data_IF_390901814291
#
_entry.id   IF_390901814291
#
_cell.length_a   1.000
_cell.length_b   1.000
_cell.length_c   1.000
_cell.angle_alpha   90.00
_cell.angle_beta   90.00
_cell.angle_gamma   90.00
#
_symmetry.space_group_name_H-M   'P 1'
#
loop_
_entity.id
_entity.type
_entity.pdbx_description
1 polymer ?
#
# COMPACT_ATOMS: atom_id res chain seq x y z
N UNK A 1 -4.09 -2.81 0.74
CA UNK A 1 -2.87 -3.48 -0.05
C UNK A 1 -2.89 -5.07 1.01
N UNK A 2 -2.82 -5.15 2.13
CA UNK A 2 -2.38 -6.45 3.05
C UNK A 2 -2.65 -7.98 2.30
N UNK A 3 -4.10 -8.10 1.82
CA UNK A 3 -4.38 -8.97 1.61
C UNK A 3 -4.03 -9.37 0.02
N UNK A 4 -3.54 -7.98 -0.94
CA UNK A 4 -3.15 -8.42 -2.35
C UNK A 4 -1.71 -8.76 -1.88
N UNK A 5 -0.74 -7.97 -1.92
CA UNK A 5 0.40 -8.04 -1.44
C UNK A 5 0.95 -9.74 -0.97
N UNK A 6 0.20 -10.21 0.08
CA UNK A 6 0.18 -11.53 0.67
C UNK A 6 -0.11 -12.59 0.02
N UNK A 7 -0.79 -12.67 -0.64
CA UNK A 7 -1.48 -13.37 -1.62
C UNK A 7 -0.84 -13.62 -3.03
N UNK A 8 -0.12 -12.39 -3.24
CA UNK A 8 0.68 -12.05 -4.56
C UNK A 8 1.93 -12.55 -4.25
N UNK A 9 3.05 -12.57 -3.66
CA UNK A 9 4.00 -12.83 -2.50
C UNK A 9 3.83 -15.06 -2.56
N UNK A 10 2.54 -15.33 -1.70
CA UNK A 10 2.54 -15.98 -2.06
C UNK A 10 2.42 -17.33 -2.69
N UNK A 11 1.85 -17.23 -3.92
CA UNK A 11 1.52 -17.31 -5.13
C UNK A 11 2.71 -17.18 -6.52
N UNK A 12 4.16 -16.26 -5.98
CA UNK A 12 4.74 -16.79 -6.36
C UNK A 12 6.37 -16.85 -5.73
N UNK A 13 5.83 -18.10 -4.66
CA UNK A 13 6.24 -18.78 -3.88
C UNK A 13 7.27 -18.25 -2.86
N UNK A 14 6.93 -16.86 -2.23
CA UNK A 14 7.69 -16.71 -1.46
C UNK A 14 7.15 -16.98 0.04
N UNK A 15 7.62 -17.72 0.80
CA UNK A 15 7.46 -17.82 2.25
C UNK A 15 6.78 -16.40 2.72
N UNK A 16 5.52 -16.39 2.76
CA UNK A 16 4.57 -15.58 3.92
C UNK A 16 4.27 -15.57 5.16
N UNK A 17 4.38 -14.71 6.27
CA UNK A 17 3.77 -14.73 7.58
C UNK A 17 3.15 -13.79 7.70
N UNK A 18 2.07 -13.53 7.57
CA UNK A 18 1.00 -12.31 7.57
C UNK A 18 0.88 -12.37 9.25
N UNK A 19 1.21 -11.07 9.94
CA UNK A 19 1.12 -10.79 11.34
C UNK A 19 0.16 -9.93 11.51
N UNK A 20 -0.80 -10.27 12.04
CA UNK A 20 -2.51 -9.15 12.35
C UNK A 20 -2.65 -9.87 13.90
N UNK A 21 -3.41 -9.05 14.54
CA UNK A 21 -3.96 -8.76 16.01
C UNK A 21 -5.23 -10.25 16.20
N UNK A 22 -5.35 -11.15 16.97
CA UNK A 22 -5.43 -12.17 17.01
C UNK A 22 -6.83 -12.10 17.01
N UNK A 23 -7.71 -10.92 17.76
CA UNK A 23 -8.96 -10.55 18.05
C UNK A 23 -9.70 -9.75 16.28
N UNK A 24 -8.97 -9.62 15.39
CA UNK A 24 -9.03 -9.59 14.31
C UNK A 24 -9.84 -10.23 12.96
N UNK A 25 -10.77 -10.02 12.94
CA UNK A 25 -11.57 -10.97 11.55
C UNK A 25 -10.76 -11.11 10.56
N UNK A 26 -9.88 -10.15 10.05
CA UNK A 26 -8.52 -10.58 9.22
C UNK A 26 -8.20 -11.91 9.49
N UNK A 27 -7.93 -11.73 10.63
CA UNK A 27 -6.81 -12.94 11.43
C UNK A 27 -7.64 -14.06 10.86
N UNK A 28 -8.45 -14.93 10.74
CA UNK A 28 -9.55 -15.94 10.32
C UNK A 28 -9.73 -16.32 8.74
N UNK A 29 -9.97 -14.88 8.01
CA UNK A 29 -10.28 -14.76 7.06
C UNK A 29 -8.39 -14.97 5.97
N UNK A 30 -7.60 -14.57 6.48
CA UNK A 30 -6.18 -14.92 6.18
C UNK A 30 -5.71 -16.07 6.12
N UNK A 31 -5.75 -17.29 7.11
CA UNK A 31 -5.74 -18.57 7.46
C UNK A 31 -7.07 -19.21 6.58
N UNK A 32 -7.74 -18.74 6.52
CA UNK A 32 -8.92 -19.33 5.08
C UNK A 32 -8.16 -19.04 3.90
N UNK A 33 -7.60 -18.40 3.39
CA UNK A 33 -7.23 -18.16 2.07
C UNK A 33 -5.94 -19.20 2.26
N UNK A 34 -5.34 -19.86 3.01
CA UNK A 34 -4.40 -20.50 3.09
C UNK A 34 -2.84 -19.71 3.73
N UNK A 35 -2.89 -18.76 3.87
CA UNK A 35 -1.89 -17.68 4.59
C UNK A 35 -1.40 -18.24 5.74
N UNK A 36 -0.09 -18.70 6.28
CA UNK A 36 0.30 -18.76 7.93
C UNK A 36 0.00 -17.20 8.19
N UNK A 37 -0.55 -17.23 9.64
CA UNK A 37 -0.81 -16.00 10.39
C UNK A 37 -0.45 -16.30 11.64
N UNK A 38 0.30 -14.89 12.11
CA UNK A 38 0.82 -14.96 13.54
C UNK A 38 0.61 -13.72 14.10
N UNK A 39 0.50 -13.50 15.39
CA UNK A 39 0.25 -12.50 15.98
C UNK A 39 1.59 -11.24 15.30
N UNK A 40 1.88 -9.97 15.56
CA UNK A 40 3.12 -9.17 15.30
C UNK A 40 4.35 -9.38 15.33
N UNK A 41 4.60 -9.63 16.70
CA UNK A 41 5.67 -9.78 17.34
C UNK A 41 6.31 -10.71 16.93
N UNK A 42 5.64 -12.55 16.79
CA UNK A 42 6.02 -13.48 16.02
C UNK A 42 5.80 -13.54 15.26
N UNK A 43 5.57 -12.79 13.81
CA UNK A 43 5.39 -12.05 12.57
C UNK A 43 6.79 -11.80 12.29
N UNK A 44 7.35 -10.34 13.24
CA UNK A 44 8.01 -9.97 12.83
C UNK A 44 9.47 -10.14 13.50
N UNK A 45 9.30 -11.41 14.47
CA UNK A 45 11.00 -11.83 15.32
C UNK A 45 10.97 -13.10 13.69
N UNK A 46 10.60 -13.14 13.55
CA UNK A 46 10.83 -14.80 11.95
C UNK A 46 11.08 -13.87 10.91
N UNK A 47 10.62 -13.19 10.10
CA UNK A 47 11.01 -12.25 9.14
C UNK A 47 12.73 -11.53 9.12
N UNK A 48 12.41 -11.94 7.88
CA UNK A 48 14.27 -11.11 7.14
C UNK A 48 13.84 -9.45 6.31
N UNK A 49 12.68 -9.58 6.00
CA UNK A 49 11.58 -8.72 5.50
C UNK A 49 10.85 -8.60 6.24
N UNK A 50 10.25 -7.15 6.54
CA UNK A 50 8.72 -7.03 7.69
C UNK A 50 8.23 -5.57 6.41
N UNK A 51 7.07 -5.69 5.82
CA UNK A 51 6.15 -4.81 5.06
C UNK A 51 5.05 -4.28 6.05
N UNK A 52 4.58 -2.99 6.42
CA UNK A 52 3.91 -2.00 6.89
C UNK A 52 2.77 -1.57 6.27
N UNK A 53 1.37 -2.28 6.00
CA UNK A 53 0.40 -2.32 5.22
C UNK A 53 -0.71 -1.64 6.07
N UNK A 54 -0.32 -0.90 7.59
CA UNK A 54 -1.10 -0.56 8.29
C UNK A 54 -1.65 0.85 7.73
N UNK A 55 -2.80 1.22 8.65
CA UNK A 55 -3.12 2.69 8.24
C UNK A 55 -2.00 3.78 9.17
N UNK A 56 -1.88 5.15 7.87
CA UNK A 56 -0.90 5.96 8.43
C UNK A 56 -0.77 6.23 9.92
N UNK A 57 -2.26 6.42 10.29
CA UNK A 57 -2.37 7.06 11.68
C UNK A 57 -2.09 5.92 12.79
N UNK A 58 -1.92 4.53 13.05
CA UNK A 58 -1.82 3.98 13.80
C UNK A 58 -0.50 3.10 13.31
N UNK A 59 0.38 3.38 12.32
CA UNK A 59 1.36 2.41 12.39
C UNK A 59 2.65 3.26 13.26
N UNK A 60 3.01 4.07 13.03
CA UNK A 60 3.66 4.42 14.46
C UNK A 60 4.20 3.92 16.15
N UNK A 61 2.68 3.97 16.06
CA UNK A 61 2.03 3.30 17.42
C UNK A 61 2.25 1.74 17.58
N UNK A 62 1.82 0.99 16.39
CA UNK A 62 1.84 -0.52 16.53
C UNK A 62 3.47 -0.97 15.98
N UNK A 63 4.18 -0.41 15.40
CA UNK A 63 5.86 -0.28 14.58
C UNK A 63 6.26 -0.53 15.70
N UNK A 64 6.55 0.79 17.17
CA UNK A 64 6.77 1.36 18.31
C UNK A 64 6.58 0.11 19.65
N UNK A 65 5.41 0.05 19.21
CA UNK A 65 4.88 -1.22 20.54
C UNK A 65 5.05 -2.64 20.35
N UNK A 66 5.05 -3.17 18.66
CA UNK A 66 4.65 -5.22 18.85
C UNK A 66 6.00 -5.16 17.36
N UNK A 67 6.80 -4.52 16.86
CA UNK A 67 7.34 -4.63 15.98
C UNK A 67 8.57 -4.41 15.83
N UNK A 68 8.82 -2.95 16.22
CA UNK A 68 10.23 -2.53 16.19
C UNK A 68 11.26 -3.68 16.37
N UNK A 69 11.58 -3.64 18.07
CA UNK A 69 12.36 -4.39 19.13
C UNK A 69 12.41 -6.37 18.97
N UNK A 70 11.22 -6.17 18.14
CA UNK A 70 10.81 -8.23 17.68
C UNK A 70 11.69 -7.76 16.59
N UNK A 71 12.16 -6.73 15.57
CA UNK A 71 12.36 -7.31 14.28
C UNK A 71 13.78 -7.59 14.42
N UNK A 72 14.67 -8.71 13.21
CA UNK A 72 15.97 -9.13 13.39
C UNK A 72 17.07 -8.38 13.06
N UNK A 73 18.25 -8.23 13.61
CA UNK A 73 18.85 -7.58 13.20
C UNK A 73 18.96 -7.28 12.13
N UNK A 74 19.61 -6.45 11.42
CA UNK A 74 19.85 -6.05 9.93
C UNK A 74 18.56 -6.15 8.93
N UNK A 75 17.34 -6.87 9.36
CA UNK A 75 16.52 -7.01 8.24
C UNK A 75 15.86 -5.80 7.53
N UNK A 76 14.97 -6.10 6.67
CA UNK A 76 14.59 -4.90 5.95
C UNK A 76 13.50 -4.37 6.16
N UNK A 77 12.96 -3.27 6.69
CA UNK A 77 11.47 -2.45 6.71
C UNK A 77 11.12 -2.05 5.57
N UNK A 78 9.97 -2.44 4.86
CA UNK A 78 9.66 -1.95 4.04
C UNK A 78 8.12 -1.56 4.33
N UNK A 79 7.81 -0.14 3.36
CA UNK A 79 6.76 0.03 3.13
C UNK A 79 5.94 0.33 2.12
N UNK A 80 4.61 0.74 2.04
CA UNK A 80 3.65 0.70 0.71
C UNK A 80 3.59 2.40 0.29
N UNK A 81 4.03 3.23 0.82
CA UNK A 81 3.66 4.65 1.02
C UNK A 81 4.57 5.35 2.19
N UNK A 82 5.26 6.63 1.57
CA UNK A 82 6.49 7.16 2.49
C UNK A 82 6.09 8.00 3.85
N UNK A 83 4.90 8.68 3.84
CA UNK A 83 4.07 9.01 5.04
C UNK A 83 4.86 8.88 6.27
N UNK A 84 5.31 7.93 7.38
CA UNK A 84 5.41 7.59 8.10
C UNK A 84 7.06 8.27 8.45
N UNK A 85 7.90 7.75 7.16
CA UNK A 85 9.07 7.84 7.05
C UNK A 85 9.69 9.25 6.78
N UNK A 86 9.00 9.68 5.49
CA UNK A 86 9.04 11.17 5.09
C UNK A 86 8.79 12.25 6.28
N UNK A 87 7.56 11.94 7.33
CA UNK A 87 7.57 13.24 8.69
C UNK A 87 8.01 12.27 9.73
N UNK A 88 9.07 11.82 9.69
CA UNK A 88 9.39 10.97 10.69
C UNK A 88 8.51 10.54 11.66
N UNK A 89 7.27 9.93 11.44
CA UNK A 89 6.87 9.14 12.58
C UNK A 89 7.26 8.42 13.07
N UNK A 90 7.52 7.31 12.15
CA UNK A 90 8.66 6.34 12.54
C UNK A 90 10.24 6.21 12.00
N UNK A 91 10.75 6.37 13.22
CA UNK A 91 12.40 6.43 13.14
C UNK A 91 13.08 5.16 13.59
N UNK A 92 13.14 4.36 12.07
CA UNK A 92 14.06 2.99 12.12
C UNK A 92 14.88 2.58 12.98
N UNK A 93 15.35 1.38 13.63
CA UNK A 93 16.69 1.19 14.47
C UNK A 93 17.82 1.51 13.22
N UNK A 94 18.90 1.66 13.98
CA UNK A 94 19.80 1.96 12.82
C UNK A 94 20.57 1.11 11.70
N UNK A 95 20.34 -0.39 12.79
CA UNK A 95 20.62 -1.73 11.91
C UNK A 95 20.12 -1.91 11.05
N UNK A 96 18.57 -1.50 10.70
CA UNK A 96 17.61 -1.80 10.04
C UNK A 96 18.07 -1.35 8.19
N UNK A 97 17.95 -1.63 7.02
CA UNK A 97 17.64 -1.24 5.77
C UNK A 97 15.79 -0.68 5.41
N UNK A 98 15.75 -0.06 5.21
CA UNK A 98 15.04 1.03 4.62
C UNK A 98 14.30 1.02 3.80
N UNK A 99 13.37 0.52 3.10
CA UNK A 99 12.89 0.57 1.51
C UNK A 99 11.62 1.06 1.42
N UNK A 100 10.69 1.11 -0.01
CA UNK A 100 9.63 1.57 0.04
C UNK A 100 9.27 0.53 -1.35
N UNK A 101 7.84 0.37 -1.39
CA UNK A 101 7.15 -0.53 -2.57
C UNK A 101 6.13 -0.09 -2.60
N UNK A 102 5.68 0.77 -3.69
CA UNK A 102 4.41 1.15 -3.70
C UNK A 102 3.49 1.19 -4.74
N UNK A 103 2.67 0.18 -5.00
CA UNK A 103 2.05 0.02 -6.32
C UNK A 103 0.87 1.41 -6.04
N UNK A 104 0.63 1.64 -7.54
CA UNK A 104 0.15 2.47 -7.65
C UNK A 104 -1.36 1.89 -8.41
N UNK A 105 -2.13 1.99 -6.75
CA UNK A 105 -3.61 1.73 -7.40
C UNK A 105 -4.28 0.98 -6.02
N UNK A 106 -5.69 0.35 -6.42
CA UNK A 106 -6.26 0.01 -4.64
C UNK A 106 -5.74 -1.55 -4.73
N UNK A 107 -5.47 -2.03 -3.62
CA UNK A 107 -5.17 -3.25 -3.31
C UNK A 107 -5.98 -4.39 -3.91
N UNK A 108 -7.15 -4.38 -4.08
CA UNK A 108 -8.24 -5.37 -4.91
C UNK A 108 -7.97 -5.20 -6.32
N UNK A 109 -7.74 -4.29 -6.94
CA UNK A 109 -7.49 -4.20 -8.16
C UNK A 109 -5.47 -4.94 -8.71
N UNK A 110 -5.03 -4.90 -7.42
CA UNK A 110 -3.46 -5.07 -7.49
C UNK A 110 -3.50 -6.69 -7.57
N UNK A 111 -4.15 -7.33 -7.01
CA UNK A 111 -4.83 -8.73 -6.57
C UNK A 111 -5.20 -9.42 -7.78
N UNK A 112 -6.62 -9.02 -8.48
CA UNK A 112 -7.43 -9.19 -9.85
C UNK A 112 -6.17 -8.59 -10.96
N UNK A 113 -5.83 -7.91 -11.32
CA UNK A 113 -4.54 -7.33 -12.42
C UNK A 113 -3.45 -8.70 -12.33
N UNK A 114 -3.51 -9.66 -11.29
CA UNK A 114 -1.85 -10.18 -10.78
C UNK A 114 -2.74 -11.81 -11.34
N UNK A 115 -3.85 -12.07 -10.73
CA UNK A 115 -4.64 -13.17 -11.08
C UNK A 115 -4.68 -12.93 -12.70
N UNK A 116 -5.33 -12.30 -13.33
CA UNK A 116 -5.39 -12.10 -14.87
C UNK A 116 -4.12 -12.17 -15.31
N UNK A 117 -2.66 -12.54 -14.71
CA UNK A 117 -1.69 -12.44 -15.58
C UNK A 117 -0.70 -11.17 -15.72
N UNK A 118 -1.66 -9.98 -16.03
CA UNK A 118 -1.12 -9.19 -15.77
C UNK A 118 -0.50 -8.14 -14.31
N UNK A 119 0.00 -6.94 -14.52
CA UNK A 119 0.39 -6.11 -13.52
C UNK A 119 0.27 -5.01 -13.40
N UNK A 120 0.38 -4.27 -11.84
CA UNK A 120 0.29 -2.76 -11.74
C UNK A 120 1.58 -2.09 -11.60
N UNK A 121 1.70 -0.95 -11.75
CA UNK A 121 2.96 -0.01 -12.08
C UNK A 121 3.49 0.17 -10.46
N UNK A 122 4.60 -0.21 -10.28
CA UNK A 122 5.10 0.14 -8.95
C UNK A 122 5.88 1.08 -8.53
N UNK A 123 6.09 2.25 -7.67
CA UNK A 123 7.47 2.63 -7.39
C UNK A 123 8.32 1.99 -6.16
N UNK A 124 9.82 2.22 -6.12
CA UNK A 124 10.51 1.68 -5.25
C UNK A 124 11.09 2.84 -5.02
N UNK A 125 11.83 2.66 -3.48
CA UNK A 125 12.79 3.58 -2.86
C UNK A 125 13.35 2.94 -1.87
N UNK A 126 14.73 3.97 -1.86
CA UNK A 126 15.64 3.35 -0.16
C UNK A 126 15.58 4.44 0.07
N UNK A 127 15.35 4.47 1.64
CA UNK A 127 16.01 5.28 2.39
C UNK A 127 17.01 4.95 3.26
N UNK A 128 17.32 3.78 3.19
CA UNK A 128 18.89 3.41 4.17
C UNK A 128 19.02 2.42 3.57
N UNK A 129 20.21 1.95 3.33
CA UNK A 129 20.54 0.55 3.00
C UNK A 129 21.87 0.08 3.70
N UNK A 130 21.39 -0.56 4.71
CA UNK A 130 22.68 -0.86 5.64
C UNK A 130 22.93 -2.56 5.24
N UNK A 131 22.00 -3.14 4.77
CA UNK A 131 22.59 -4.30 3.64
C UNK A 131 23.39 -4.10 2.71
N UNK A 132 23.54 -3.31 2.13
CA UNK A 132 23.71 -3.19 0.38
C UNK A 132 22.85 -3.99 -0.06
N UNK A 133 21.82 -4.25 0.14
CA UNK A 133 21.01 -4.88 -0.76
C UNK A 133 19.43 -4.46 -1.04
N UNK A 134 18.94 -3.42 0.03
CA UNK A 134 17.97 -2.80 0.20
C UNK A 134 16.89 -3.18 -1.25
N UNK A 135 17.92 -2.14 -2.31
CA UNK A 135 17.06 -1.78 -4.04
C UNK A 135 16.76 -3.34 -4.55
N UNK A 136 17.65 -3.84 -4.11
CA UNK A 136 17.05 -5.43 -4.97
C UNK A 136 16.04 -6.31 -4.30
N UNK A 137 16.20 -5.97 -3.16
CA UNK A 137 15.29 -6.74 -2.21
C UNK A 137 13.28 -5.60 -2.53
N UNK A 138 13.60 -4.60 -2.55
CA UNK A 138 12.36 -3.65 -2.73
C UNK A 138 11.87 -4.36 -4.54
N UNK A 139 12.92 -4.77 -5.39
CA UNK A 139 12.22 -4.81 -6.81
C UNK A 139 11.98 -6.43 -6.82
N UNK A 140 12.82 -7.41 -6.13
CA UNK A 140 12.54 -8.40 -5.89
C UNK A 140 10.58 -8.44 -5.05
N UNK A 141 10.95 -7.67 -4.06
CA UNK A 141 9.05 -7.69 -3.61
C UNK A 141 8.45 -7.13 -4.59
N UNK A 142 8.62 -6.10 -5.78
CA UNK A 142 7.79 -5.62 -6.00
C UNK A 142 7.31 -6.17 -7.85
N UNK A 143 8.29 -7.04 -7.85
CA UNK A 143 8.28 -8.30 -9.34
C UNK A 143 7.61 -9.11 -8.65
N UNK A 144 7.73 -10.10 -7.43
CA UNK A 144 6.65 -10.87 -7.06
C UNK A 144 5.24 -10.34 -6.78
N UNK A 145 4.77 -9.14 -6.45
CA UNK A 145 3.52 -8.90 -6.17
C UNK A 145 2.94 -8.34 -7.42
N UNK A 146 3.86 -8.31 -8.73
CA UNK A 146 3.09 -8.52 -10.11
C UNK A 146 3.75 -7.38 -10.93
N UNK A 147 4.42 -6.03 -10.11
CA UNK A 147 5.04 -4.52 -10.63
C UNK A 147 5.86 -4.86 -11.93
N UNK A 148 6.65 -6.15 -11.71
CA UNK A 148 7.77 -6.43 -12.64
C UNK A 148 6.75 -6.88 -14.36
N UNK A 149 5.28 -7.12 -14.46
CA UNK A 149 4.78 -6.80 -15.87
C UNK A 149 4.52 -5.40 -16.08
N UNK A 150 4.16 -4.68 -15.52
CA UNK A 150 3.52 -3.45 -15.89
C UNK A 150 4.93 -2.26 -15.47
N UNK A 151 5.82 -2.62 -14.60
CA UNK A 151 7.16 -1.52 -14.77
C UNK A 151 6.99 -1.47 -13.10
N UNK A 152 8.81 -0.89 -12.99
CA UNK A 152 8.66 -0.79 -12.00
C UNK A 152 9.48 0.75 -12.01
N UNK A 153 9.51 1.61 -11.38
CA UNK A 153 10.19 2.56 -11.58
C UNK A 153 10.86 3.36 -10.35
N UNK A 154 11.76 3.93 -10.03
CA UNK A 154 12.88 5.01 -8.64
C UNK A 154 12.14 5.73 -8.58
N UNK A 155 11.93 5.99 -7.36
CA UNK A 155 11.42 7.55 -6.96
C UNK A 155 12.24 7.56 -5.51
N UNK A 156 11.77 8.44 -4.84
CA UNK A 156 11.99 8.63 -3.43
C UNK A 156 11.49 8.60 -1.95
N UNK A 157 11.11 8.68 -0.86
CA UNK A 157 10.43 8.82 -0.11
C UNK A 157 9.81 9.83 0.03
N UNK A 158 10.40 11.11 -0.32
CA UNK A 158 9.99 12.42 -0.35
C UNK A 158 8.96 12.66 -1.92
N UNK A 159 9.33 12.04 -2.61
CA UNK A 159 8.55 12.42 -4.35
C UNK A 159 7.33 11.75 -3.93
N UNK A 160 7.26 10.60 -3.50
CA UNK A 160 6.19 9.49 -3.18
C UNK A 160 5.27 10.04 -2.31
N UNK A 161 5.81 10.46 -1.09
CA UNK A 161 4.85 11.00 -0.28
C UNK A 161 3.69 11.91 -0.88
N UNK A 162 4.60 13.29 -1.09
CA UNK A 162 3.88 14.30 -1.97
C UNK A 162 2.80 14.49 -2.90
N UNK A 163 3.39 13.59 -3.87
CA UNK A 163 2.95 13.66 -5.22
C UNK A 163 1.49 12.67 -4.86
N UNK A 164 1.58 11.85 -3.93
CA UNK A 164 0.64 10.79 -3.66
C UNK A 164 -0.62 11.33 -2.87
N UNK A 165 -0.46 12.09 -1.55
CA UNK A 165 -0.84 13.05 -1.15
C UNK A 165 -1.55 14.41 -1.54
N UNK A 166 -0.92 14.66 -2.62
CA UNK A 166 -1.08 16.04 -3.76
C UNK A 166 -2.28 15.28 -4.25
N UNK A 167 -1.86 14.35 -5.15
CA UNK A 167 -3.17 13.59 -6.01
C UNK A 167 -4.09 13.13 -5.08
N UNK A 168 -4.51 12.64 -4.01
CA UNK A 168 -5.63 12.04 -3.41
C UNK A 168 -6.29 13.14 -3.59
N UNK A 169 -5.73 14.21 -2.45
CA UNK A 169 -6.23 15.75 -2.40
C UNK A 169 -6.68 16.12 -3.08
N UNK A 170 -6.34 16.41 -4.12
CA UNK A 170 -6.54 17.94 -5.20
C UNK A 170 -7.36 17.15 -6.09
N UNK A 171 -7.01 16.27 -6.45
CA UNK A 171 -7.23 15.78 -7.91
C UNK A 171 -8.42 14.44 -7.47
N UNK A 172 -7.59 13.34 -7.14
CA UNK A 172 -9.09 11.75 -7.01
C UNK A 172 -9.97 11.66 -5.91
N UNK A 173 -9.61 12.24 -4.83
CA UNK A 173 -10.25 12.06 -3.80
C UNK A 173 -11.29 13.46 -3.74
N UNK A 174 -10.28 14.71 -3.48
CA UNK A 174 -11.27 15.48 -3.17
C UNK A 174 -11.37 16.52 -4.37
N UNK A 175 -10.55 16.80 -5.35
CA UNK A 175 -11.23 17.47 -6.45
C UNK A 175 -12.07 17.29 -7.26
N UNK A 176 -11.86 15.81 -7.83
CA UNK A 176 -12.71 15.43 -8.45
C UNK A 176 -14.30 14.85 -8.17
N UNK A 177 -14.87 14.70 -6.83
CA UNK A 177 -15.71 14.82 -5.68
C UNK A 177 -16.04 16.33 -6.29
N UNK A 178 -15.57 17.07 -5.46
CA UNK A 178 -16.23 18.51 -5.58
C UNK A 178 -16.37 18.90 -6.94
N UNK A 179 -16.27 18.65 -7.98
CA UNK A 179 -16.24 18.85 -9.40
C UNK A 179 -17.64 18.40 -9.96
N UNK A 180 -17.81 17.03 -9.70
CA UNK A 180 -18.98 16.29 -9.78
C UNK A 180 -20.08 16.93 -9.40
N UNK A 181 -20.18 17.11 -7.67
CA UNK A 181 -21.08 17.75 -6.85
C UNK A 181 -21.03 19.24 -7.43
N UNK A 182 -20.42 20.60 -7.69
CA UNK A 182 -20.63 21.23 -8.01
C UNK A 182 -21.80 21.35 -9.74
N UNK A 183 -20.99 20.05 -10.19
CA UNK A 183 -21.88 20.35 -11.84
C UNK A 183 -22.96 19.81 -11.45
N UNK A 184 -23.33 19.12 -10.63
CA UNK A 184 -24.51 18.31 -9.95
C UNK A 184 -25.97 19.38 -10.13
N UNK A 185 -25.09 20.09 -8.71
CA UNK A 185 -26.04 21.36 -8.12
C UNK A 185 -26.61 22.56 -9.03
N UNK A 186 -25.11 23.03 -10.16
CA UNK A 186 -25.43 23.82 -11.13
C UNK A 186 -26.38 23.91 -11.85
N UNK A 187 -26.80 22.03 -12.35
CA UNK A 187 -27.64 21.63 -13.52
C UNK A 187 -29.08 21.51 -12.84
N UNK A 188 -29.47 21.38 -11.10
CA UNK A 188 -30.13 21.10 -10.36
C UNK A 188 -31.14 22.70 -10.57
N UNK A 189 -30.07 23.80 -10.24
CA UNK A 189 -30.46 24.92 -9.93
C UNK A 189 -31.22 25.14 -10.90
N UNK A 190 -30.31 25.14 -11.95
CA UNK A 190 -31.30 25.54 -13.28
C UNK A 190 -32.21 25.20 -13.79
N UNK A 191 -32.57 24.25 -13.19
CA UNK A 191 -34.01 24.00 -13.43
C UNK A 191 -34.18 22.33 -14.34
N UNK A 192 -33.46 21.79 -14.34
CA UNK A 192 -32.90 20.19 -14.84
C UNK A 192 -33.27 19.36 -13.61
N UNK A 193 -33.50 17.96 -14.31
CA UNK A 193 -34.37 17.03 -13.31
C UNK A 193 -33.16 16.53 -12.70
N UNK A 194 -32.91 16.50 -11.50
CA UNK A 194 -31.72 15.97 -10.58
C UNK A 194 -31.46 14.43 -11.50
N UNK A 195 -32.34 13.65 -11.79
CA UNK A 195 -31.78 12.00 -12.22
C UNK A 195 -31.06 12.51 -13.80
N UNK A 196 -31.90 13.71 -14.41
CA UNK A 196 -30.54 13.95 -15.79
C UNK A 196 -29.45 14.25 -15.61
N UNK A 197 -29.35 15.82 -14.31
CA UNK A 197 -28.50 16.24 -13.40
C UNK A 197 -27.14 14.98 -13.19
N UNK A 198 -27.77 13.60 -12.60
CA UNK A 198 -26.86 12.81 -12.13
C UNK A 198 -26.08 11.80 -13.06
N UNK A 199 -26.93 11.58 -14.25
CA UNK A 199 -26.49 10.76 -15.56
C UNK A 199 -25.22 11.52 -15.86
N UNK A 200 -25.43 12.70 -16.24
CA UNK A 200 -24.56 13.39 -17.05
C UNK A 200 -23.25 13.70 -15.81
N UNK A 201 -22.92 14.03 -14.65
CA UNK A 201 -22.11 14.36 -13.84
C UNK A 201 -21.29 13.18 -13.07
N UNK A 202 -22.16 12.27 -13.14
CA UNK A 202 -21.80 10.97 -12.05
C UNK A 202 -21.47 9.80 -12.83
N UNK A 203 -23.04 9.63 -13.01
CA UNK A 203 -22.91 7.85 -13.68
C UNK A 203 -21.95 8.03 -15.09
N UNK A 204 -21.54 8.89 -15.86
CA UNK A 204 -21.20 8.97 -16.85
C UNK A 204 -19.50 8.59 -16.87
N UNK A 205 -19.07 9.77 -15.47
CA UNK A 205 -17.68 9.58 -15.10
C UNK A 205 -16.93 8.15 -14.86
N UNK A 206 -17.86 7.27 -14.58
CA UNK A 206 -17.48 5.69 -14.38
C UNK A 206 -17.27 5.28 -15.64
N UNK A 207 -17.73 5.60 -16.53
CA UNK A 207 -17.82 4.56 -17.94
C UNK A 207 -16.72 5.91 -19.17
N UNK A 208 -16.11 6.39 -18.57
CA UNK A 208 -15.20 7.03 -19.70
C UNK A 208 -13.83 6.86 -18.71
#
# INVERSE_FOLDING_TARGET
QGHAHSLNLHDSGVDVTVGLREDSESFSRAQEMGLKVENLANAASDADVVMLLLPDQVMADVYNSEIADNMKEGATLLFAHGFNIHFNEIIPREDLSVGMVAPKGPGHLLRRTYEEGSGMPCLVAVEKDSSGHTHEIALSYASAIGGGRAGILNTTFKEETETDLFGEQVVLCGGLTELIKNGFETLVEAGYQPESAYFETLHDVKLI
#
